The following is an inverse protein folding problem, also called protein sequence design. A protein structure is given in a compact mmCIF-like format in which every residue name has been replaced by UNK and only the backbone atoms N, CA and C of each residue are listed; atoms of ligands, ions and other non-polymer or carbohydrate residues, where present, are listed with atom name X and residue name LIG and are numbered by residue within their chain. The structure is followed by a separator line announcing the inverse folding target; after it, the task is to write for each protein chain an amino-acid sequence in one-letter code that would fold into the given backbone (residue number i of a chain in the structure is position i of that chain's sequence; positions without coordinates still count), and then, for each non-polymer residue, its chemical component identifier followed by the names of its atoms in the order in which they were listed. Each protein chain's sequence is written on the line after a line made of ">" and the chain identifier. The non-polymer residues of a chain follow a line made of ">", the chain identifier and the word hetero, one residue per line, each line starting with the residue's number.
data_IF_302054325173
#
_entry.id   IF_302054325173
#
_cell.length_a   1.000
_cell.length_b   1.000
_cell.length_c   1.000
_cell.angle_alpha   90.00
_cell.angle_beta   90.00
_cell.angle_gamma   90.00
#
_symmetry.space_group_name_H-M   'P 1'
#
loop_
_entity.id
_entity.type
_entity.pdbx_description
1 polymer ?
#
# COMPACT_ATOMS: atom_id res chain seq x y z
N UNK A 1 7.69 -8.18 6.92
CA UNK A 1 7.02 -6.74 6.55
C UNK A 1 5.55 -6.57 7.90
N UNK A 2 4.32 -7.90 7.46
CA UNK A 2 3.47 -7.59 8.04
C UNK A 2 3.57 -7.43 9.81
N UNK A 3 4.82 -8.28 10.09
CA UNK A 3 5.26 -7.88 11.46
C UNK A 3 5.71 -6.75 12.20
N UNK A 4 6.16 -6.02 11.31
CA UNK A 4 7.14 -4.60 11.08
C UNK A 4 5.59 -3.62 11.49
N UNK A 5 4.82 -3.76 10.08
CA UNK A 5 3.46 -3.24 9.58
C UNK A 5 2.26 -3.13 10.77
N UNK A 6 2.40 -3.98 11.65
CA UNK A 6 1.11 -4.36 12.21
C UNK A 6 1.37 -3.47 13.64
N UNK A 7 2.44 -3.13 14.45
CA UNK A 7 3.26 -2.71 15.85
C UNK A 7 2.45 -1.41 15.39
N UNK A 8 1.91 -0.64 14.42
CA UNK A 8 1.82 0.65 14.15
C UNK A 8 0.32 0.44 13.62
N UNK A 9 -0.25 -0.93 13.44
CA UNK A 9 -2.18 0.01 13.54
C UNK A 9 -2.96 -0.77 15.22
N UNK A 10 -3.11 0.11 15.35
CA UNK A 10 -3.78 -0.20 17.14
C UNK A 10 -5.06 -1.11 17.38
N UNK A 11 -5.45 -1.42 15.71
CA UNK A 11 -6.52 -2.23 16.50
C UNK A 11 -5.99 -3.23 15.73
N UNK A 12 -5.57 -4.21 14.62
CA UNK A 12 -4.78 -4.96 13.98
C UNK A 12 -6.02 -5.07 13.31
N UNK A 13 -6.37 -4.50 12.51
CA UNK A 13 -7.97 -4.66 11.58
C UNK A 13 -7.35 -4.43 10.22
N UNK A 14 -7.37 -5.48 9.44
CA UNK A 14 -6.59 -4.89 8.07
C UNK A 14 -7.66 -5.13 7.07
N UNK A 15 -7.96 -4.33 5.97
CA UNK A 15 -9.09 -3.96 5.12
C UNK A 15 -8.03 -4.84 4.17
N UNK A 16 -8.61 -6.10 3.59
CA UNK A 16 -7.55 -7.12 2.79
C UNK A 16 -8.86 -7.39 1.41
N UNK A 17 -7.86 -7.01 0.08
CA UNK A 17 -8.61 -6.74 -1.27
C UNK A 17 -7.82 -8.09 -2.33
N UNK A 18 -8.24 -8.46 -3.04
CA UNK A 18 -7.94 -8.73 -4.17
C UNK A 18 -8.33 -8.08 -5.76
N UNK A 19 -7.97 -8.77 -6.66
CA UNK A 19 -7.49 -8.08 -8.08
C UNK A 19 -7.35 -9.17 -9.14
N UNK A 20 -8.25 -9.29 -10.54
CA UNK A 20 -7.37 -10.31 -11.65
C UNK A 20 -8.12 -11.92 -11.20
N UNK A 21 -9.57 -11.92 -10.77
CA UNK A 21 -9.81 -13.13 -10.75
C UNK A 21 -11.09 -13.41 -11.19
N UNK A 22 -11.79 -14.26 -11.07
CA UNK A 22 -13.12 -14.38 -11.37
C UNK A 22 -13.24 -15.38 -9.83
N UNK A 23 -14.65 -14.22 -9.70
CA UNK A 23 -15.16 -14.99 -8.27
C UNK A 23 -16.07 -16.38 -8.33
N UNK A 24 -16.34 -16.57 -7.36
CA UNK A 24 -17.71 -17.71 -7.30
C UNK A 24 -18.76 -17.30 -7.57
N UNK A 25 -19.69 -18.04 -8.52
CA UNK A 25 -20.81 -17.40 -8.70
C UNK A 25 -21.00 -16.30 -10.33
N UNK A 26 -20.04 -15.48 -10.57
CA UNK A 26 -19.44 -14.80 -11.40
C UNK A 26 -18.64 -14.88 -13.07
N UNK A 27 -19.26 -14.60 -13.93
CA UNK A 27 -18.45 -15.01 -15.02
C UNK A 27 -17.49 -14.26 -15.84
N UNK A 28 -17.82 -12.27 -15.14
CA UNK A 28 -16.35 -11.69 -15.52
C UNK A 28 -15.32 -11.62 -14.21
N UNK A 29 -14.16 -11.00 -14.85
CA UNK A 29 -13.37 -10.80 -13.58
C UNK A 29 -13.62 -10.13 -12.76
N UNK A 30 -13.23 -9.40 -11.93
CA UNK A 30 -12.91 -8.63 -10.69
C UNK A 30 -11.83 -8.06 -10.68
N UNK A 31 -11.51 -6.59 -10.64
CA UNK A 31 -10.33 -6.42 -10.39
C UNK A 31 -10.22 -5.27 -9.16
N UNK A 32 -11.58 -5.64 -8.28
CA UNK A 32 -11.52 -5.48 -6.44
C UNK A 32 -12.20 -5.80 -5.96
N UNK A 33 -11.93 -6.85 -5.01
CA UNK A 33 -13.24 -7.90 -4.45
C UNK A 33 -12.88 -8.10 -3.08
N UNK A 34 -13.40 -8.08 -1.89
CA UNK A 34 -12.57 -8.71 -0.52
C UNK A 34 -12.05 -9.78 -0.78
N UNK A 35 -10.99 -9.90 -0.03
CA UNK A 35 -10.34 -11.29 0.23
C UNK A 35 -10.81 -12.36 0.54
N UNK A 36 -11.96 -11.82 1.54
CA UNK A 36 -12.94 -12.80 2.59
C UNK A 36 -13.54 -13.21 1.83
N UNK A 37 -14.38 -12.92 0.70
CA UNK A 37 -15.67 -13.06 0.03
C UNK A 37 -16.92 -12.54 0.47
N UNK A 38 -16.55 -11.54 1.99
CA UNK A 38 -17.51 -11.56 2.44
C UNK A 38 -18.17 -9.61 2.45
N UNK A 39 -19.23 -8.90 3.15
CA UNK A 39 -19.56 -7.85 2.75
C UNK A 39 -18.68 -6.84 3.86
N UNK A 40 -17.91 -7.05 4.16
CA UNK A 40 -16.63 -6.37 4.75
C UNK A 40 -15.27 -6.46 4.65
N UNK A 41 -14.31 -5.88 3.87
CA UNK A 41 -12.98 -6.58 4.00
C UNK A 41 -12.16 -6.66 5.33
N UNK A 42 -12.33 -5.86 6.37
CA UNK A 42 -11.21 -6.18 7.54
C UNK A 42 -11.21 -7.24 8.24
N UNK A 43 -10.01 -7.81 8.05
CA UNK A 43 -9.62 -9.44 8.85
C UNK A 43 -8.81 -9.21 10.39
N UNK A 44 -9.12 -9.77 11.25
CA UNK A 44 -7.96 -9.13 12.59
C UNK A 44 -6.81 -9.94 12.52
N UNK A 45 -5.70 -9.54 12.44
CA UNK A 45 -4.49 -10.22 12.95
C UNK A 45 -3.97 -10.75 11.36
N UNK A 46 -2.98 -10.60 11.24
CA UNK A 46 -1.78 -11.02 10.07
C UNK A 46 -1.84 -12.55 9.90
N UNK A 47 -1.96 -13.85 11.01
CA UNK A 47 -2.50 -15.32 10.48
C UNK A 47 -3.97 -15.36 9.85
N UNK A 48 -4.69 -14.25 10.87
CA UNK A 48 -6.01 -14.29 9.95
C UNK A 48 -6.26 -13.97 7.93
N UNK A 49 -5.20 -13.16 7.97
CA UNK A 49 -4.31 -12.75 6.26
C UNK A 49 -4.33 -13.99 5.53
N UNK A 50 -3.37 -14.86 6.14
CA UNK A 50 -2.59 -15.27 5.78
C UNK A 50 -3.40 -16.34 5.21
N UNK A 51 -4.53 -16.91 6.48
CA UNK A 51 -5.41 -17.97 6.43
C UNK A 51 -6.81 -18.07 5.33
N UNK A 52 -6.96 -17.04 5.09
CA UNK A 52 -7.99 -16.57 4.47
C UNK A 52 -7.59 -16.02 2.91
N UNK A 53 -6.04 -15.61 3.06
CA UNK A 53 -5.60 -15.79 1.10
C UNK A 53 -5.85 -17.65 1.05
N UNK A 54 -4.84 -17.76 1.57
CA UNK A 54 -5.09 -19.81 1.06
C UNK A 54 -5.73 -20.16 0.87
N UNK A 55 -7.43 -19.91 1.82
CA UNK A 55 -8.64 -20.66 1.97
C UNK A 55 -9.71 -19.93 0.15
N UNK A 56 -9.62 -18.36 -0.05
CA UNK A 56 -9.66 -17.71 -1.06
C UNK A 56 -9.04 -18.34 -2.26
N UNK A 57 -7.85 -18.64 -2.34
CA UNK A 57 -7.48 -18.64 -4.28
C UNK A 57 -7.43 -20.16 -3.96
N UNK A 58 -8.35 -21.09 -3.46
CA UNK A 58 -8.97 -22.25 -3.69
C UNK A 58 -10.21 -22.11 -4.30
N UNK A 59 -11.05 -21.14 -4.17
CA UNK A 59 -12.28 -21.05 -4.40
C UNK A 59 -12.16 -20.03 -5.58
N UNK A 60 -11.18 -19.22 -6.43
CA UNK A 60 -11.47 -18.02 -7.38
C UNK A 60 -10.76 -18.79 -8.34
N UNK A 61 -10.76 -18.39 -9.82
CA UNK A 61 -9.73 -18.14 -11.21
C UNK A 61 -9.60 -17.25 -11.09
N UNK A 62 -7.67 -17.53 -10.81
CA UNK A 62 -7.01 -16.53 -11.10
C UNK A 62 -7.25 -15.85 -13.07
N UNK A 63 -7.33 -14.91 -13.20
CA UNK A 63 -7.96 -14.27 -15.16
C UNK A 63 -7.00 -12.54 -14.91
N UNK A 64 -6.05 -12.22 -16.10
CA UNK A 64 -6.00 -11.23 -16.06
C UNK A 64 -6.79 -9.79 -16.55
N UNK A 65 -6.68 -9.36 -17.12
CA UNK A 65 -5.20 -8.43 -16.92
C UNK A 65 -4.89 -7.83 -15.25
N UNK A 66 -3.49 -7.31 -14.81
CA UNK A 66 -2.57 -7.07 -13.78
C UNK A 66 -3.46 -5.66 -13.77
N UNK A 67 -4.19 -5.05 -13.01
CA UNK A 67 -4.76 -3.62 -12.92
C UNK A 67 -4.44 -2.64 -11.54
N UNK A 68 -4.02 -2.12 -11.61
CA UNK A 68 -3.68 -1.17 -10.01
C UNK A 68 -4.62 0.04 -10.08
N UNK A 69 -5.12 0.55 -10.94
CA UNK A 69 -5.91 1.75 -10.80
C UNK A 69 -6.91 1.70 -10.09
N UNK A 70 -7.65 1.31 -10.19
CA UNK A 70 -9.07 0.42 -9.35
C UNK A 70 -8.76 0.15 -8.17
N UNK A 71 -7.66 -0.58 -7.43
CA UNK A 71 -7.19 -0.47 -6.05
C UNK A 71 -6.69 0.94 -5.49
N UNK A 72 -5.52 1.63 -6.55
CA UNK A 72 -5.43 2.79 -5.89
C UNK A 72 -5.95 3.40 -5.50
N UNK A 73 -7.13 3.65 -6.38
CA UNK A 73 -8.31 5.07 -6.55
C UNK A 73 -9.06 4.08 -5.32
N UNK A 74 -9.45 3.44 -5.18
CA UNK A 74 -10.58 3.11 -4.16
C UNK A 74 -9.77 3.32 -2.61
N UNK A 75 -8.59 2.92 -2.32
CA UNK A 75 -7.48 2.88 -1.66
C UNK A 75 -7.54 4.48 -1.04
N UNK A 76 -6.73 5.36 -2.13
CA UNK A 76 -7.04 7.09 -1.87
C UNK A 76 -8.00 7.75 -1.52
N UNK A 77 -9.28 7.06 -1.65
CA UNK A 77 -10.67 7.59 -1.53
C UNK A 77 -11.09 7.57 0.06
N UNK A 78 -10.89 6.06 -0.06
CA UNK A 78 -10.73 5.37 2.12
C UNK A 78 -10.06 6.34 2.63
N UNK A 79 -8.80 6.52 2.58
CA UNK A 79 -8.00 7.16 2.90
C UNK A 79 -8.00 8.92 3.22
N UNK A 80 -8.55 9.12 2.64
CA UNK A 80 -9.09 10.78 2.65
C UNK A 80 -9.71 10.89 3.66
N UNK A 81 -10.74 10.08 3.43
CA UNK A 81 -12.05 9.81 4.80
C UNK A 81 -12.10 9.13 5.78
N UNK A 82 -10.65 8.52 6.38
CA UNK A 82 -10.32 8.02 7.68
C UNK A 82 -9.44 8.51 8.31
N UNK A 83 -10.25 10.24 9.66
CA UNK A 83 -9.45 10.82 10.19
C UNK A 83 -8.61 10.35 10.95
N UNK A 84 -7.46 11.09 10.81
CA UNK A 84 -6.17 10.61 11.91
C UNK A 84 -5.60 9.09 11.53
N UNK A 85 -5.82 9.09 10.38
CA UNK A 85 -5.40 7.61 9.99
C UNK A 85 -4.27 7.74 8.60
N UNK A 86 -3.29 7.09 8.34
CA UNK A 86 -2.19 7.07 7.48
C UNK A 86 -2.26 5.83 7.19
N UNK A 87 -2.39 5.60 5.65
CA UNK A 87 -2.61 4.38 5.00
C UNK A 87 -1.40 3.74 4.40
N UNK A 88 -1.24 2.57 4.49
CA UNK A 88 0.00 1.92 3.83
C UNK A 88 -0.93 1.10 3.15
N UNK A 89 -0.83 1.05 1.55
CA UNK A 89 -1.10 -0.09 0.57
C UNK A 89 -0.47 -0.74 0.23
N UNK A 90 -0.10 -2.19 1.10
CA UNK A 90 0.55 -3.14 0.54
C UNK A 90 -0.09 -3.79 -0.87
N UNK A 91 1.07 -3.88 -2.00
CA UNK A 91 -0.22 -4.62 -3.25
C UNK A 91 1.34 -5.57 -3.76
N UNK A 92 0.80 -7.19 -3.74
CA UNK A 92 1.80 -8.30 -4.09
C UNK A 92 1.30 -8.30 -5.48
N UNK A 93 2.33 -9.10 -6.19
CA UNK A 93 1.83 -9.09 -8.23
C UNK A 93 3.39 -9.82 -8.19
N UNK A 94 2.80 -10.73 -9.21
CA UNK A 94 4.08 -12.03 -9.65
C UNK A 94 3.71 -11.52 -11.41
N UNK A 95 3.40 -10.27 -11.77
CA UNK A 95 3.00 -10.13 -13.50
C UNK A 95 3.30 -8.23 -13.48
N UNK A 96 3.73 -8.04 -14.54
CA UNK A 96 3.52 -6.58 -15.45
C UNK A 96 2.07 -6.41 -14.78
N UNK A 97 2.04 -4.73 -14.81
CA UNK A 97 1.13 -3.94 -14.75
C UNK A 97 0.38 -3.92 -15.99
N UNK A 98 -0.81 -3.91 -16.24
CA UNK A 98 -1.68 -3.64 -17.69
C UNK A 98 -2.09 -2.73 -18.02
N UNK A 99 -2.21 -1.33 -16.68
CA UNK A 99 -3.04 -0.52 -16.60
C UNK A 99 -1.85 0.90 -16.80
N UNK A 100 -0.91 0.59 -16.60
CA UNK A 100 0.45 1.48 -16.22
C UNK A 100 0.27 3.35 -16.30
N UNK A 101 -0.64 3.49 -17.76
CA UNK A 101 -0.81 5.21 -17.85
C UNK A 101 -2.46 5.39 -16.46
N UNK A 102 -3.26 4.63 -16.34
CA UNK A 102 -4.16 5.00 -15.34
C UNK A 102 -3.88 5.08 -14.21
N UNK A 103 -2.92 3.49 -14.09
CA UNK A 103 -1.88 3.62 -12.88
C UNK A 103 -1.24 4.71 -12.25
N UNK A 104 -0.55 5.40 -13.03
CA UNK A 104 0.36 6.62 -12.99
C UNK A 104 -1.10 8.21 -12.82
N UNK A 105 -1.79 8.11 -13.43
CA UNK A 105 -3.20 8.89 -13.07
C UNK A 105 -3.78 9.23 -11.69
N UNK A 106 -3.96 7.61 -11.19
CA UNK A 106 -4.34 7.51 -9.72
C UNK A 106 -3.21 7.75 -9.04
N UNK A 107 -2.48 7.76 -8.95
CA UNK A 107 -0.79 8.02 -8.21
C UNK A 107 -1.05 9.62 -8.02
N UNK A 108 -0.82 9.90 -9.20
CA UNK A 108 -0.94 11.46 -8.95
C UNK A 108 -1.93 12.43 -8.68
N UNK A 109 -3.93 11.76 -8.51
CA UNK A 109 -4.48 11.86 -7.90
C UNK A 109 -4.56 11.69 -6.64
N UNK A 110 -3.85 10.63 -6.01
CA UNK A 110 -3.86 10.58 -4.20
C UNK A 110 -2.83 11.26 -3.59
N UNK A 111 -2.09 12.70 -4.17
CA UNK A 111 -0.98 13.09 -3.88
C UNK A 111 -1.20 13.62 -2.46
N UNK A 112 -2.74 14.18 -2.59
CA UNK A 112 -3.41 14.94 -0.72
C UNK A 112 -3.79 13.40 -0.23
N UNK A 113 -4.02 12.58 -0.38
CA UNK A 113 -4.43 11.24 0.44
C UNK A 113 -3.13 11.30 1.49
N UNK A 114 -3.61 10.93 2.62
CA UNK A 114 -2.81 9.85 3.62
C UNK A 114 -2.34 8.70 2.96
N UNK A 115 -1.79 8.90 2.22
CA UNK A 115 -1.66 7.20 1.44
C UNK A 115 0.19 7.02 1.26
N UNK A 116 0.48 5.88 1.69
CA UNK A 116 1.95 5.60 0.81
C UNK A 116 1.30 4.16 0.05
N UNK A 117 2.23 3.79 -0.71
CA UNK A 117 2.13 2.87 -1.48
C UNK A 117 3.22 2.12 -1.89
N UNK A 118 3.33 0.85 -1.56
CA UNK A 118 4.40 -0.41 -1.24
C UNK A 118 4.07 -1.31 -2.34
N UNK A 119 4.67 -1.66 -3.34
CA UNK A 119 4.74 -2.75 -4.46
C UNK A 119 5.70 -3.62 -3.81
N UNK A 120 5.24 -5.14 -3.71
CA UNK A 120 6.09 -6.22 -3.74
C UNK A 120 6.16 -7.03 -5.09
N UNK A 121 7.10 -7.31 -6.22
CA UNK A 121 6.84 -8.29 -6.99
C UNK A 121 7.35 -9.47 -6.63
N UNK A 122 6.87 -10.73 -6.79
CA UNK A 122 7.51 -11.53 -6.20
C UNK A 122 7.16 -12.98 -7.51
N UNK A 123 8.30 -13.87 -7.61
CA UNK A 123 8.31 -14.93 -9.01
C UNK A 123 9.99 -14.14 -9.33
N UNK A 124 9.60 -14.44 -10.81
CA UNK A 124 10.49 -14.27 -11.86
C UNK A 124 10.16 -13.00 -13.37
N UNK A 125 8.83 -12.56 -13.21
CA UNK A 125 8.66 -11.44 -13.98
C UNK A 125 9.35 -10.88 -14.50
N UNK A 126 9.44 -9.64 -15.51
CA UNK A 126 9.95 -8.71 -15.82
C UNK A 126 9.30 -7.24 -15.11
N UNK A 127 9.89 -6.91 -13.79
CA UNK A 127 9.14 -5.82 -12.98
C UNK A 127 9.95 -4.29 -13.64
N UNK A 128 10.50 -4.49 -14.39
CA UNK A 128 11.19 -2.78 -14.98
C UNK A 128 9.94 -1.20 -15.28
N UNK A 129 8.28 -2.17 -15.46
CA UNK A 129 7.35 -1.32 -15.45
C UNK A 129 6.85 -0.55 -13.67
N UNK A 130 7.26 -1.37 -12.50
CA UNK A 130 7.37 -1.29 -11.58
C UNK A 130 7.96 -0.46 -10.95
N UNK A 131 9.59 -0.36 -11.45
CA UNK A 131 10.27 0.51 -11.38
C UNK A 131 10.30 1.66 -12.16
N UNK A 132 9.75 2.12 -12.77
CA UNK A 132 8.82 3.12 -13.35
C UNK A 132 8.22 3.95 -12.55
N UNK A 133 7.51 3.51 -11.82
CA UNK A 133 6.31 3.75 -10.52
C UNK A 133 7.70 4.47 -9.08
N UNK A 134 8.23 3.90 -8.91
CA UNK A 134 9.31 3.87 -8.24
C UNK A 134 9.65 5.08 -8.34
N UNK A 135 9.84 6.38 -6.91
CA UNK A 135 10.13 7.61 -6.84
C UNK A 135 11.43 7.74 -7.05
N UNK A 136 12.39 7.05 -6.49
CA UNK A 136 13.89 6.74 -6.14
C UNK A 136 14.53 7.14 -7.67
N UNK A 137 14.29 6.06 -8.32
CA UNK A 137 15.13 6.11 -10.06
C UNK A 137 14.71 6.69 -10.91
N UNK A 138 13.98 7.82 -10.91
CA UNK A 138 13.03 8.39 -11.58
C UNK A 138 12.44 10.12 -11.73
N UNK A 139 11.94 10.10 -12.65
CA UNK A 139 10.89 11.66 -12.96
C UNK A 139 9.92 11.27 -11.90
N UNK A 140 9.95 12.20 -10.90
CA UNK A 140 9.00 12.58 -9.89
C UNK A 140 7.45 12.27 -10.90
N UNK A 141 6.87 11.55 -10.21
CA UNK A 141 5.08 11.11 -11.02
C UNK A 141 4.44 12.06 -10.56
N UNK A 142 4.75 12.96 -9.10
CA UNK A 142 4.01 14.25 -8.43
C UNK A 142 4.72 14.68 -7.61
N UNK A 143 4.17 15.67 -6.87
CA UNK A 143 4.79 16.51 -6.38
C UNK A 143 4.87 16.24 -4.61
N UNK A 144 4.45 14.75 -4.69
CA UNK A 144 5.33 14.34 -3.34
C UNK A 144 5.36 12.69 -4.30
N UNK A 145 6.13 11.82 -3.13
CA UNK A 145 6.47 10.66 -3.69
C UNK A 145 5.38 9.83 -2.86
N UNK A 146 5.13 8.73 -3.71
CA UNK A 146 3.91 7.68 -2.64
C UNK A 146 4.47 6.06 -2.75
N UNK A 147 5.22 6.16 -3.89
CA UNK A 147 5.45 4.54 -4.33
C UNK A 147 6.89 4.01 -4.15
N UNK A 148 6.75 2.89 -3.18
CA UNK A 148 8.05 2.17 -3.13
C UNK A 148 7.95 1.25 -3.53
N UNK A 149 8.61 0.68 -4.45
CA UNK A 149 8.83 -0.42 -5.25
C UNK A 149 10.20 -1.57 -4.43
N UNK A 150 9.94 -3.05 -4.22
CA UNK A 150 10.75 -3.85 -3.90
C UNK A 150 10.87 -5.06 -5.10
N UNK A 151 11.63 -5.72 -5.27
CA UNK A 151 11.65 -7.54 -5.90
C UNK A 151 11.64 -8.15 -5.09
N UNK A 152 11.05 -8.83 -4.65
CA UNK A 152 11.49 -10.26 -3.38
C UNK A 152 12.38 -10.95 -3.91
N UNK A 153 12.77 -10.89 -4.66
CA UNK A 153 13.81 -12.01 -5.39
C UNK A 153 15.20 -11.61 -5.70
N UNK A 154 15.82 -10.41 -5.33
CA UNK A 154 16.60 -9.76 -4.52
C UNK A 154 17.22 -9.84 -3.14
N UNK A 155 16.01 -10.43 -2.47
CA UNK A 155 16.33 -10.67 -0.96
C UNK A 155 16.68 -11.92 -0.92
N UNK A 156 16.08 -12.89 -1.61
CA UNK A 156 15.98 -13.91 -1.50
C UNK A 156 17.08 -14.90 -0.98
N UNK A 157 18.45 -14.53 -0.64
CA UNK A 157 19.60 -15.30 -0.27
C UNK A 157 20.21 -14.26 0.98
N UNK A 158 18.90 -13.02 1.53
CA UNK A 158 19.26 -12.50 2.40
C UNK A 158 18.27 -12.72 3.75
N UNK A 159 18.64 -11.84 4.71
CA UNK A 159 18.04 -11.87 6.23
C UNK A 159 16.25 -11.13 5.85
N UNK A 160 15.24 -11.77 6.47
CA UNK A 160 13.88 -11.37 6.06
C UNK A 160 13.68 -9.56 6.71
N UNK A 161 14.78 -9.28 7.39
CA UNK A 161 14.76 -7.68 8.51
C UNK A 161 15.11 -7.24 6.79
N UNK A 162 16.10 -7.45 6.31
CA UNK A 162 16.53 -6.52 4.79
C UNK A 162 15.54 -6.07 3.97
N UNK A 163 14.56 -7.03 3.49
CA UNK A 163 13.49 -6.94 2.51
C UNK A 163 12.19 -5.85 3.30
N UNK A 164 12.45 -6.27 4.80
CA UNK A 164 11.44 -5.09 5.50
C UNK A 164 11.90 -3.54 5.94
N UNK A 165 13.46 -3.87 5.69
CA UNK A 165 14.17 -2.87 6.03
C UNK A 165 13.94 -1.95 4.45
N UNK A 166 14.06 -2.14 3.09
CA UNK A 166 13.87 -1.96 2.09
C UNK A 166 12.48 -1.29 1.60
N UNK A 167 11.55 -2.35 1.81
CA UNK A 167 9.94 -1.72 1.64
C UNK A 167 9.73 -0.42 2.40
N UNK A 168 10.17 -0.70 3.38
CA UNK A 168 9.88 0.32 4.68
C UNK A 168 10.43 1.97 4.50
N UNK A 169 11.62 1.90 4.28
CA UNK A 169 12.75 2.62 4.14
C UNK A 169 11.65 4.25 4.09
N UNK A 170 11.26 4.13 3.05
CA UNK A 170 10.88 5.53 2.58
C UNK A 170 9.34 6.09 3.33
N UNK A 171 8.70 5.47 3.94
CA UNK A 171 7.46 5.36 4.56
C UNK A 171 7.90 7.07 5.56
N UNK A 172 8.89 6.99 6.43
CA UNK A 172 8.89 8.06 7.49
C UNK A 172 8.96 9.41 6.74
N UNK A 173 9.41 9.60 5.30
CA UNK A 173 9.51 10.62 4.32
C UNK A 173 8.08 10.91 3.91
N UNK A 174 7.89 9.46 3.32
CA UNK A 174 6.15 10.09 2.41
C UNK A 174 5.24 10.46 3.90
N UNK A 175 5.32 9.72 4.80
CA UNK A 175 4.12 10.62 6.07
C UNK A 175 4.44 11.86 6.35
N UNK A 176 5.88 12.24 6.33
CA UNK A 176 6.32 13.75 7.00
C UNK A 176 6.23 14.54 5.76
N UNK A 177 6.65 14.13 4.20
CA UNK A 177 6.16 15.08 3.44
C UNK A 177 4.40 15.16 3.22
N UNK A 178 3.67 14.56 3.23
CA UNK A 178 2.08 14.33 3.47
C UNK A 178 1.71 15.54 4.41
N UNK A 179 2.15 15.36 6.03
CA UNK A 179 1.90 16.10 7.08
C UNK A 179 2.45 17.63 6.58
N UNK A 180 3.37 17.69 5.64
CA UNK A 180 3.78 19.00 5.23
C UNK A 180 2.90 19.76 4.92
N UNK A 181 2.06 19.07 4.04
CA UNK A 181 1.20 19.61 3.20
C UNK A 181 -0.04 20.15 3.70
N UNK A 182 -0.22 19.55 4.68
CA UNK A 182 -1.42 19.76 5.48
C UNK A 182 -1.38 19.86 7.04
N UNK A 183 -0.71 20.93 7.52
CA UNK A 183 0.06 21.83 8.77
C UNK A 183 -1.97 21.54 9.58
N UNK A 184 -2.84 21.85 9.12
CA UNK A 184 -3.95 21.78 9.84
C UNK A 184 -4.21 20.48 10.30
N UNK A 185 -4.31 19.28 10.08
CA UNK A 185 -4.31 18.19 10.63
C UNK A 185 -2.86 17.75 11.94
N UNK A 186 -2.12 18.35 11.37
CA UNK A 186 -1.01 18.00 12.41
C UNK A 186 -0.15 19.12 12.70
N UNK A 187 -0.97 20.15 13.55
CA UNK A 187 -0.41 21.09 14.11
C UNK A 187 0.70 20.93 14.76
N UNK A 188 1.99 21.75 14.29
CA UNK A 188 3.47 21.27 14.80
C UNK A 188 2.79 21.63 16.47
N UNK A 189 3.46 20.75 17.33
CA UNK A 189 3.86 21.05 19.01
C UNK A 189 3.60 22.39 19.49
N UNK A 190 3.33 23.23 19.54
CA UNK A 190 3.96 24.73 20.38
C UNK A 190 4.84 24.01 21.28
N UNK A 191 5.94 24.62 20.91
CA UNK A 191 7.27 24.57 21.82
C UNK A 191 7.09 25.25 22.78
N UNK A 192 6.30 24.80 23.67
CA UNK A 192 5.81 25.15 25.43
C UNK A 192 7.73 25.51 25.96
N UNK A 193 7.87 27.28 25.59
CA UNK A 193 8.64 27.73 26.11
C UNK A 193 8.79 28.10 27.52
N UNK A 194 9.96 27.52 28.05
CA UNK A 194 10.44 26.98 29.31
C UNK A 194 9.76 28.21 30.19
N UNK A 195 9.39 28.03 30.72
CA UNK A 195 8.59 29.75 32.44
C UNK A 195 10.65 30.19 32.36
N UNK A 196 10.89 31.55 32.58
CA UNK A 196 11.69 31.80 32.54
C UNK A 196 11.87 31.25 34.08
N UNK A 197 13.05 30.76 34.25
CA UNK A 197 13.62 30.06 35.88
C UNK A 197 13.73 31.72 36.72
N UNK A 198 12.70 32.27 37.54
CA UNK A 198 12.51 33.00 38.85
C UNK A 198 13.82 32.80 39.65
N UNK A 199 14.61 33.73 39.77
CA UNK A 199 15.88 33.52 40.52
C UNK A 199 15.38 34.53 41.50
#
# INVERSE_FOLDING_TARGET
>A
VSEVVQEYDSDRQFPCFGFGAILPGTQEASHFFHLNLGPNPYISGMQAVIDTYVQTVQQIRFYGPTNFSPTIRQVANGARQAPGVYTILLIMTDGEITDMNDTIKEIRSAVDAPLSILIVGVGNADFSSMERLDGDNGVPLASRDLVQFVSMRDFAARPPEELAAALLAEIPKQVGGWATLHPEKYPRPTLVQSAPSNV
#
